data_IF_391306042512
#
_entry.id   IF_391306042512
#
_cell.length_a   1.000
_cell.length_b   1.000
_cell.length_c   1.000
_cell.angle_alpha   90.00
_cell.angle_beta   90.00
_cell.angle_gamma   90.00
#
_symmetry.space_group_name_H-M   'P 1'
#
loop_
_entity.id
_entity.type
_entity.pdbx_description
1 polymer ?
#
# COMPACT_ATOMS: atom_id res chain seq x y z
N UNK A 1 6.29 2.82 17.09
CA UNK A 1 6.44 1.63 16.20
C UNK A 1 5.88 0.20 16.56
N UNK A 2 5.34 -0.40 15.39
CA UNK A 2 4.35 -1.89 15.87
C UNK A 2 6.15 -2.71 16.39
N UNK A 3 5.54 -3.64 17.31
CA UNK A 3 6.50 -4.48 18.11
C UNK A 3 7.03 -5.40 16.68
N UNK A 4 8.52 -5.67 16.98
CA UNK A 4 9.08 -6.66 15.93
C UNK A 4 9.31 -7.50 16.33
N UNK A 5 9.01 -8.58 17.53
CA UNK A 5 9.19 -9.22 18.28
C UNK A 5 8.69 -10.77 17.87
N UNK A 6 7.52 -10.90 17.30
CA UNK A 6 7.21 -12.30 16.67
C UNK A 6 7.12 -12.31 15.20
N UNK A 7 7.29 -13.14 14.46
CA UNK A 7 7.74 -13.64 13.05
C UNK A 7 5.90 -12.45 12.57
N UNK A 8 4.98 -12.93 12.89
CA UNK A 8 3.35 -12.49 12.86
C UNK A 8 3.54 -10.98 12.81
N UNK A 9 3.81 -10.40 13.55
CA UNK A 9 4.32 -8.72 13.66
C UNK A 9 5.09 -8.50 12.43
N UNK A 10 6.25 -9.20 12.37
CA UNK A 10 6.89 -8.98 11.24
C UNK A 10 6.40 -8.99 9.77
N UNK A 11 5.30 -10.06 9.70
CA UNK A 11 4.97 -10.28 8.32
C UNK A 11 3.93 -9.08 8.48
N UNK A 12 2.86 -8.46 9.51
CA UNK A 12 1.51 -7.54 9.59
C UNK A 12 2.79 -6.35 9.15
N UNK A 13 4.17 -5.83 9.61
CA UNK A 13 4.90 -4.87 9.44
C UNK A 13 5.06 -5.19 7.38
N UNK A 14 5.88 -6.05 7.13
CA UNK A 14 6.14 -6.48 5.76
C UNK A 14 4.66 -6.11 5.00
N UNK A 15 3.51 -6.67 4.79
CA UNK A 15 2.49 -6.26 4.52
C UNK A 15 1.84 -4.92 4.37
N UNK A 16 2.44 -3.96 5.48
CA UNK A 16 1.81 -2.53 5.89
C UNK A 16 2.69 -1.54 4.34
N UNK A 17 3.99 -1.89 4.53
CA UNK A 17 5.27 -1.55 3.69
C UNK A 17 4.93 -1.68 2.52
N UNK A 18 4.32 -3.43 1.82
CA UNK A 18 3.67 -3.28 0.42
C UNK A 18 3.04 -2.95 0.40
N UNK A 19 1.61 -2.53 0.91
CA UNK A 19 0.60 -2.04 0.94
C UNK A 19 0.66 -0.43 0.18
N UNK A 20 1.69 0.50 1.37
CA UNK A 20 2.21 1.81 1.27
C UNK A 20 3.07 1.85 -0.67
N UNK A 21 3.44 0.98 -1.20
CA UNK A 21 4.08 0.99 -2.20
C UNK A 21 2.96 1.18 -3.36
N UNK A 22 1.67 0.62 -3.50
CA UNK A 22 0.60 1.34 -4.25
C UNK A 22 -0.35 2.54 -3.54
N UNK A 23 0.51 3.18 -2.92
CA UNK A 23 -0.02 4.73 -2.79
C UNK A 23 0.08 5.38 -4.39
N UNK A 24 -0.79 6.28 -4.67
CA UNK A 24 -0.47 7.07 -5.94
C UNK A 24 0.15 8.59 -4.97
N UNK A 25 1.75 8.25 -5.17
CA UNK A 25 2.22 9.22 -4.67
C UNK A 25 3.19 9.73 -5.65
N UNK A 26 3.83 10.94 -5.61
CA UNK A 26 4.78 11.59 -6.32
C UNK A 26 6.11 10.53 -6.40
N UNK A 27 7.16 10.42 -7.47
CA UNK A 27 7.49 9.73 -7.59
C UNK A 27 9.20 9.80 -6.58
N UNK A 28 8.93 10.91 -6.15
CA UNK A 28 10.68 11.12 -5.31
C UNK A 28 9.92 10.46 -3.86
N UNK A 29 8.47 10.02 -3.41
CA UNK A 29 7.85 9.57 -2.25
C UNK A 29 8.13 7.97 -1.79
N UNK A 30 7.28 7.63 -3.47
CA UNK A 30 7.34 6.49 -3.83
C UNK A 30 9.08 5.30 -4.30
N UNK A 31 9.63 6.53 -4.34
CA UNK A 31 10.92 5.60 -4.15
C UNK A 31 11.23 5.45 -2.84
N UNK A 32 10.67 6.06 -2.06
CA UNK A 32 11.35 6.27 -0.38
C UNK A 32 10.64 4.67 0.60
N UNK A 33 9.44 4.86 -0.23
CA UNK A 33 8.47 3.78 0.34
C UNK A 33 8.48 2.17 -0.50
N UNK A 34 9.20 2.06 -1.64
CA UNK A 34 9.70 1.11 -2.22
C UNK A 34 11.14 0.53 -1.62
N UNK A 35 11.66 1.49 -1.57
CA UNK A 35 13.28 1.09 -1.02
C UNK A 35 12.98 0.42 0.64
N UNK A 36 12.11 1.40 1.51
CA UNK A 36 11.58 0.59 2.64
C UNK A 36 11.11 -0.83 2.66
N UNK A 37 10.18 -0.93 1.73
CA UNK A 37 9.33 -2.60 1.58
C UNK A 37 10.84 -3.01 0.88
N UNK A 38 11.73 -3.09 0.05
CA UNK A 38 12.63 -3.56 -0.57
C UNK A 38 13.53 -4.07 0.57
N UNK A 39 14.30 -3.26 1.54
CA UNK A 39 15.15 -3.38 2.53
C UNK A 39 14.20 -4.59 3.69
N UNK A 40 12.62 -4.39 3.91
CA UNK A 40 12.18 -5.58 5.27
C UNK A 40 11.38 -6.83 4.34
N UNK A 41 11.30 -6.80 2.84
CA UNK A 41 10.66 -8.20 2.18
C UNK A 41 12.25 -8.95 2.25
N UNK A 42 13.38 -8.29 1.92
CA UNK A 42 15.25 -8.83 1.80
C UNK A 42 15.61 -9.10 2.77
N UNK A 43 15.05 -8.99 4.31
CA UNK A 43 15.26 -9.18 5.49
C UNK A 43 14.12 -10.64 5.99
N UNK A 44 12.91 -10.26 5.75
CA UNK A 44 12.14 -11.40 6.07
C UNK A 44 12.31 -12.69 4.91
N UNK A 45 13.32 -12.94 3.67
CA UNK A 45 13.78 -13.86 3.00
C UNK A 45 12.62 -13.68 1.75
N UNK A 46 11.45 -12.81 1.91
CA UNK A 46 10.92 -12.99 0.60
C UNK A 46 11.53 -12.05 -0.28
N UNK A 47 12.02 -13.21 -1.15
CA UNK A 47 13.20 -12.84 -2.30
C UNK A 47 12.41 -12.63 -3.87
N UNK A 48 11.65 -13.72 -4.14
CA UNK A 48 11.11 -12.62 -5.39
C UNK A 48 9.77 -11.77 -5.43
N UNK A 49 9.28 -10.99 -4.43
CA UNK A 49 8.26 -10.38 -3.70
C UNK A 49 9.58 -8.76 -3.86
N UNK A 50 11.03 -9.35 -3.07
CA UNK A 50 11.57 -7.94 -3.11
C UNK A 50 12.00 -7.48 -4.17
N UNK A 51 12.39 -8.69 -5.12
CA UNK A 51 13.04 -8.18 -6.47
C UNK A 51 12.00 -7.56 -7.45
N UNK A 52 10.51 -7.76 -7.26
CA UNK A 52 9.34 -7.03 -7.96
C UNK A 52 9.74 -5.68 -7.05
N UNK A 53 10.10 -4.95 -6.19
CA UNK A 53 9.83 -3.96 -5.90
C UNK A 53 11.52 -3.26 -6.04
N UNK A 54 12.54 -4.18 -6.30
CA UNK A 54 13.87 -3.00 -6.87
C UNK A 54 13.08 -3.03 -8.05
N UNK A 55 12.84 -3.51 -9.09
CA UNK A 55 12.77 -3.26 -10.70
C UNK A 55 11.89 -2.00 -10.12
N UNK A 56 10.77 -1.96 -9.19
CA UNK A 56 9.72 -0.86 -9.99
C UNK A 56 10.29 0.16 -9.23
N UNK A 57 11.45 -0.04 -7.87
CA UNK A 57 12.59 1.39 -7.53
C UNK A 57 13.40 1.80 -8.50
N UNK A 58 13.58 0.63 -9.49
CA UNK A 58 14.73 1.32 -10.56
C UNK A 58 14.33 1.57 -11.45
N UNK A 59 13.21 1.53 -12.09
CA UNK A 59 12.07 2.03 -13.32
C UNK A 59 11.68 3.21 -12.66
N UNK A 60 11.66 3.93 -11.49
CA UNK A 60 11.50 5.50 -10.92
C UNK A 60 12.60 6.14 -11.16
N UNK A 61 13.69 6.08 -11.75
CA UNK A 61 15.03 6.13 -11.47
C UNK A 61 15.32 7.29 -10.18
N UNK A 62 16.10 6.70 -9.43
CA UNK A 62 16.40 7.02 -8.24
C UNK A 62 17.66 7.28 -8.00
N UNK A 63 18.63 8.78 -7.36
CA UNK A 63 19.84 8.55 -7.04
C UNK A 63 20.80 7.28 -7.24
N UNK A 64 21.81 7.48 -7.83
CA UNK A 64 22.86 6.97 -8.46
C UNK A 64 23.23 5.98 -6.98
N UNK A 65 23.46 6.13 -5.82
CA UNK A 65 23.73 5.27 -4.61
C UNK A 65 22.36 4.31 -4.54
N UNK A 66 21.44 5.04 -4.15
CA UNK A 66 20.25 3.94 -3.94
C UNK A 66 20.32 2.66 -5.21
N UNK A 67 19.79 3.22 -6.68
CA UNK A 67 20.00 2.80 -7.66
C UNK A 67 21.15 1.04 -7.30
N UNK A 68 22.27 1.66 -6.90
CA UNK A 68 23.45 0.99 -6.81
C UNK A 68 22.81 -0.07 -5.90
N UNK A 69 22.25 0.67 -4.23
CA UNK A 69 22.29 -0.66 -3.45
C UNK A 69 21.02 -1.23 -4.27
N UNK A 70 19.55 -1.05 -4.68
CA UNK A 70 18.95 -1.68 -4.95
C UNK A 70 19.25 -3.05 -6.32
N UNK A 71 20.44 -2.77 -7.17
CA UNK A 71 20.59 -3.46 -8.10
C UNK A 71 21.63 -4.58 -7.37
N UNK A 72 22.46 -4.31 -6.31
CA UNK A 72 22.76 -5.45 -5.61
C UNK A 72 22.12 -6.85 -4.77
N UNK A 73 21.08 -5.87 -4.40
CA UNK A 73 20.03 -6.35 -3.40
C UNK A 73 19.32 -7.32 -4.54
N UNK A 74 18.96 -6.92 -5.97
CA UNK A 74 17.85 -7.63 -7.00
C UNK A 74 18.86 -8.71 -7.40
N UNK A 75 20.11 -8.51 -7.24
CA UNK A 75 21.10 -9.60 -8.10
C UNK A 75 21.25 -10.94 -6.67
N UNK A 76 21.17 -10.14 -5.70
CA UNK A 76 20.45 -11.16 -4.34
C UNK A 76 19.72 -11.96 -4.48
N UNK A 77 18.31 -11.70 -4.69
CA UNK A 77 17.15 -11.99 -5.07
C UNK A 77 16.96 -12.81 -5.74
N UNK A 78 17.55 -12.70 -7.12
CA UNK A 78 17.58 -13.60 -8.28
C UNK A 78 18.35 -14.84 -8.17
N UNK A 79 19.28 -15.16 -7.23
CA UNK A 79 19.99 -16.30 -7.10
C UNK A 79 18.92 -17.62 -6.58
N UNK A 80 18.38 -17.04 -5.48
CA UNK A 80 16.78 -17.61 -4.67
C UNK A 80 15.79 -16.95 -5.08
N UNK A 81 14.79 -17.04 -6.30
CA UNK A 81 13.87 -16.23 -6.15
C UNK A 81 12.60 -16.88 -5.61
N UNK A 82 12.81 -16.89 -4.58
CA UNK A 82 11.43 -18.03 -3.26
C UNK A 82 10.72 -16.59 -2.41
N UNK A 83 9.68 -16.85 -2.16
CA UNK A 83 9.43 -16.24 -0.83
C UNK A 83 9.30 -17.24 0.51
N UNK A 84 9.72 -17.29 1.02
CA UNK A 84 10.00 -17.94 2.41
C UNK A 84 8.67 -17.82 3.44
N UNK A 85 8.03 -16.97 3.68
CA UNK A 85 6.47 -16.30 4.14
C UNK A 85 5.54 -15.71 3.32
N UNK A 86 4.44 -16.77 3.41
CA UNK A 86 3.19 -16.36 2.69
C UNK A 86 2.41 -14.65 3.40
N UNK A 87 2.08 -14.13 2.51
CA UNK A 87 1.91 -12.87 2.96
C UNK A 87 0.39 -12.59 2.43
N UNK A 88 -0.35 -11.47 2.91
CA UNK A 88 -1.90 -11.02 2.99
C UNK A 88 -1.85 -9.65 1.68
N UNK A 89 -0.53 -10.32 0.79
CA UNK A 89 -0.30 -8.82 -0.22
C UNK A 89 -0.19 -9.87 -1.97
N UNK A 90 -0.68 -9.25 -2.80
CA UNK A 90 -0.91 -9.59 -4.12
C UNK A 90 -0.56 -8.36 -4.82
N UNK A 91 0.63 -8.53 -5.47
CA UNK A 91 1.35 -7.34 -6.53
C UNK A 91 0.36 -7.22 -7.82
N UNK A 92 -0.09 -8.49 -8.05
CA UNK A 92 -0.87 -8.10 -9.73
C UNK A 92 -2.25 -7.80 -9.46
N UNK A 93 -2.69 -7.74 -8.44
CA UNK A 93 -4.52 -7.82 -8.33
C UNK A 93 -4.34 -5.90 -7.68
N UNK A 94 -5.36 -5.82 -8.14
CA UNK A 94 -5.06 -3.70 -7.77
C UNK A 94 -6.70 -3.99 -6.63
N UNK A 95 -5.48 -3.47 -5.96
CA UNK A 95 -6.61 -3.25 -4.22
C UNK A 95 -6.64 -2.03 -4.08
N UNK A 96 -7.80 -1.16 -2.96
CA UNK A 96 -7.85 -0.46 -2.28
C UNK A 96 -7.54 -0.61 -0.43
N UNK A 97 -6.96 0.58 0.06
CA UNK A 97 -6.43 0.48 1.63
C UNK A 97 -7.63 0.69 2.53
N UNK A 98 -7.96 -0.54 2.97
CA UNK A 98 -8.86 0.15 4.69
C UNK A 98 -7.95 1.33 5.08
N UNK A 99 -9.12 2.11 5.20
CA UNK A 99 -8.41 3.56 6.10
C UNK A 99 -8.47 3.21 7.92
N UNK A 100 -8.96 2.23 8.03
CA UNK A 100 -9.49 1.85 9.69
C UNK A 100 -8.33 0.41 10.04
N UNK A 101 -8.75 -0.47 9.03
CA UNK A 101 -7.79 -1.63 9.62
C UNK A 101 -6.93 -2.15 8.87
N UNK A 102 -6.02 -1.26 7.98
CA UNK A 102 -4.87 -1.37 6.61
C UNK A 102 -4.75 -2.55 6.52
N UNK A 103 -6.25 -2.81 5.87
CA UNK A 103 -6.21 -4.45 5.33
C UNK A 103 -6.42 -3.75 3.55
N UNK A 104 -5.90 -4.66 2.80
CA UNK A 104 -6.52 -4.68 0.77
C UNK A 104 -8.03 -5.12 1.22
N UNK A 105 -8.71 -4.24 0.00
CA UNK A 105 -9.68 -4.34 -0.14
C UNK A 105 -9.79 -4.70 -1.75
N UNK A 106 -9.56 -6.17 -2.45
CA UNK A 106 -9.22 -6.59 -3.84
C UNK A 106 -10.65 -6.07 -4.81
N UNK A 107 -9.98 -6.03 -5.65
CA UNK A 107 -10.85 -5.71 -7.14
C UNK A 107 -12.51 -6.75 -6.84
N UNK A 108 -13.48 -5.78 -6.87
CA UNK A 108 -14.75 -6.81 -6.56
C UNK A 108 -15.42 -7.34 -5.69
N UNK A 109 -14.49 -7.13 -5.00
CA UNK A 109 -14.97 -7.54 -2.88
C UNK A 109 -15.73 -5.97 -2.71
N UNK A 110 -17.04 -6.52 -1.90
CA UNK A 110 -17.43 -5.20 -1.27
C UNK A 110 -16.52 -4.26 -0.68
N UNK A 111 -17.06 -2.99 -0.58
CA UNK A 111 -15.80 -2.09 -0.82
C UNK A 111 -17.29 -0.75 -0.38
N UNK A 112 -17.20 0.16 0.92
CA UNK A 112 -17.68 1.22 1.23
C UNK A 112 -16.87 2.44 1.48
N UNK A 113 -16.97 3.55 0.46
CA UNK A 113 -16.57 5.18 0.78
C UNK A 113 -16.78 5.77 1.30
N UNK A 114 -16.17 7.22 1.91
CA UNK A 114 -16.00 8.27 2.58
C UNK A 114 -16.94 9.14 1.32
N UNK A 115 -18.06 9.78 1.62
CA UNK A 115 -18.86 10.24 0.87
C UNK A 115 -18.51 11.93 0.72
N UNK A 116 -17.26 12.47 1.45
CA UNK A 116 -16.07 13.31 1.07
C UNK A 116 -14.89 13.26 0.40
N UNK A 117 -14.04 12.80 1.40
CA UNK A 117 -12.78 11.94 0.78
C UNK A 117 -12.64 11.24 -0.07
N UNK A 118 -13.27 10.37 -0.55
CA UNK A 118 -13.91 8.69 -1.46
C UNK A 118 -12.41 7.81 -0.81
N UNK A 119 -11.86 8.02 0.82
CA UNK A 119 -11.25 7.02 1.29
C UNK A 119 -11.85 5.98 1.65
N UNK A 120 -11.57 4.50 1.10
CA UNK A 120 -12.17 3.01 1.56
C UNK A 120 -11.99 2.57 2.45
N UNK A 121 -13.29 1.66 3.19
CA UNK A 121 -13.55 0.90 4.12
C UNK A 121 -14.06 -0.27 3.44
N UNK A 122 -13.84 -1.56 4.80
CA UNK A 122 -14.69 -2.50 4.73
C UNK A 122 -15.79 -2.05 5.00
N UNK A 123 -17.11 -3.34 4.53
CA UNK A 123 -18.75 -2.72 4.72
C UNK A 123 -18.64 -2.70 6.69
N UNK A 124 -17.81 -3.61 7.04
CA UNK A 124 -18.11 -3.46 8.30
C UNK A 124 -18.05 -1.92 9.50
N UNK A 125 -17.33 -0.94 8.51
CA UNK A 125 -16.89 0.06 8.96
C UNK A 125 -18.95 0.93 8.38
N UNK A 126 -19.60 1.05 7.78
CA UNK A 126 -20.50 1.91 7.14
C UNK A 126 -21.40 2.20 8.22
N UNK A 127 -21.69 3.91 8.27
CA UNK A 127 -21.90 4.28 9.29
C UNK A 127 -21.24 5.12 10.54
N UNK A 128 -19.92 4.46 10.14
CA UNK A 128 -18.87 5.37 10.88
C UNK A 128 -18.28 6.35 10.80
N UNK A 129 -17.78 7.27 11.92
CA UNK A 129 -17.07 8.20 11.27
C UNK A 129 -15.71 8.24 10.71
N UNK A 130 -15.50 8.76 9.22
CA UNK A 130 -14.14 8.49 8.74
C UNK A 130 -12.69 8.98 9.11
N UNK A 131 -12.31 8.12 9.34
CA UNK A 131 -10.87 8.35 9.83
C UNK A 131 -9.82 8.97 9.00
N UNK A 132 -10.09 9.71 7.96
CA UNK A 132 -9.02 10.27 6.95
C UNK A 132 -9.62 11.23 7.02
N UNK A 133 -11.13 11.71 6.60
CA UNK A 133 -11.59 13.16 6.92
C UNK A 133 -11.93 13.61 8.17
N UNK A 134 -12.22 12.65 9.05
CA UNK A 134 -12.48 12.96 10.65
C UNK A 134 -14.03 13.86 10.46
N UNK A 135 -14.67 13.99 9.35
CA UNK A 135 -15.88 14.84 9.46
C UNK A 135 -16.93 14.01 8.79
N UNK A 136 -16.72 13.30 7.96
CA UNK A 136 -18.15 12.56 7.56
C UNK A 136 -18.19 10.91 7.70
N UNK A 137 -19.60 10.83 6.92
CA UNK A 137 -19.92 9.11 7.41
C UNK A 137 -19.41 8.52 6.47
N UNK A 138 -19.24 7.19 6.90
CA UNK A 138 -18.59 6.34 5.42
C UNK A 138 -20.03 5.74 5.37
N UNK A 139 -19.83 4.92 3.81
CA UNK A 139 -20.74 4.66 3.17
C UNK A 139 -22.80 5.59 3.00
N UNK A 140 -22.79 6.75 3.46
CA UNK A 140 -23.80 7.33 3.28
C UNK A 140 -23.60 8.43 1.75
N UNK A 141 -25.23 8.17 1.57
CA UNK A 141 -25.36 8.79 -0.05
C UNK A 141 -25.27 10.29 0.26
N UNK A 142 -25.17 10.86 -0.67
CA UNK A 142 -25.02 12.09 -0.63
C UNK A 142 -24.95 12.85 -2.13
N UNK A 143 -25.30 14.07 -2.04
CA UNK A 143 -25.66 14.86 -3.87
C UNK A 143 -24.41 14.80 -4.46
N UNK A 144 -23.00 14.54 -3.71
CA UNK A 144 -21.44 15.14 -3.99
C UNK A 144 -21.19 16.48 -3.49
N UNK A 145 -20.14 16.99 -3.74
CA UNK A 145 -19.17 18.48 -3.43
C UNK A 145 -20.12 19.35 -4.81
N UNK A 146 -20.46 20.51 -4.08
CA UNK A 146 -20.97 20.92 -4.71
C UNK A 146 -20.17 22.32 -4.38
N UNK A 147 -19.37 23.24 -5.65
CA UNK A 147 -18.70 24.00 -5.36
C UNK A 147 -18.68 25.22 -6.38
N UNK A 148 -19.37 25.31 -7.27
CA UNK A 148 -19.74 25.65 -8.53
C UNK A 148 -20.79 25.87 -8.54
N UNK A 149 -21.70 27.48 -9.43
CA UNK A 149 -22.49 27.61 -9.97
C UNK A 149 -23.21 26.75 -11.05
N UNK A 150 -22.44 26.18 -11.68
CA UNK A 150 -22.21 25.18 -12.95
C UNK A 150 -23.37 24.30 -12.03
N UNK A 151 -23.33 23.49 -10.94
CA UNK A 151 -23.81 22.34 -10.28
C UNK A 151 -25.72 22.41 -9.94
N UNK A 152 -25.99 23.48 -10.51
CA UNK A 152 -27.17 23.99 -9.68
C UNK A 152 -28.21 24.24 -10.88
N UNK A 153 -27.65 23.85 -12.09
CA UNK A 153 -28.78 23.45 -13.26
C UNK A 153 -30.18 23.00 -12.83
#
# INVERSE_FOLDING_TARGET
>A
AMPKNTLDEQKRTCEMAAYFTHCKLQPVHQILTLRTALNMFFKLKNYRTAASFARRLLELGPRPEVAQQARKILQACEKTPTDEHQLLYDEHNPFSICGISYKPIYRGKPEEKCSLCSASFLPEHKGKLCAVCGVAEVGKDVLGLRICHLQFQ
#
